data_IF_602856938322
#
_entry.id   IF_602856938322
#
_cell.length_a   1.000
_cell.length_b   1.000
_cell.length_c   1.000
_cell.angle_alpha   90.00
_cell.angle_beta   90.00
_cell.angle_gamma   90.00
#
_symmetry.space_group_name_H-M   'P 1'
#
loop_
_entity.id
_entity.type
_entity.pdbx_description
1 polymer ?
#
# COMPACT_ATOMS: atom_id res chain seq x y z
N UNK A 1 -48.22 22.64 -15.44
CA UNK A 1 -47.57 21.78 -15.21
C UNK A 1 -46.57 20.89 -16.39
N UNK A 2 -47.09 21.18 -17.59
CA UNK A 2 -46.50 20.65 -18.67
C UNK A 2 -44.94 20.65 -18.51
N UNK A 3 -44.60 21.90 -18.37
CA UNK A 3 -42.78 21.57 -18.70
C UNK A 3 -41.67 21.34 -17.77
N UNK A 4 -42.32 20.55 -16.50
CA UNK A 4 -41.81 19.68 -15.86
C UNK A 4 -40.64 18.39 -16.39
N UNK A 5 -41.35 17.72 -16.93
CA UNK A 5 -41.26 17.22 -17.65
C UNK A 5 -39.67 16.73 -18.76
N UNK A 6 -40.31 17.65 -19.47
CA UNK A 6 -39.18 18.63 -20.60
C UNK A 6 -38.01 18.89 -19.59
N UNK A 7 -37.88 19.50 -19.05
CA UNK A 7 -36.77 20.09 -18.23
C UNK A 7 -35.83 19.03 -17.80
N UNK A 8 -36.84 17.65 -17.39
CA UNK A 8 -36.03 16.36 -15.89
C UNK A 8 -35.67 15.95 -17.79
N UNK A 9 -35.66 15.95 -18.87
CA UNK A 9 -35.40 14.70 -19.73
C UNK A 9 -34.21 15.52 -20.71
N UNK A 10 -34.52 16.79 -20.35
CA UNK A 10 -33.08 17.85 -20.78
C UNK A 10 -31.93 17.54 -19.96
N UNK A 11 -32.12 17.69 -18.39
CA UNK A 11 -31.15 17.63 -17.63
C UNK A 11 -30.53 15.82 -17.78
N UNK A 12 -31.50 15.20 -17.56
CA UNK A 12 -30.65 13.73 -18.29
C UNK A 12 -29.64 13.12 -19.38
N UNK A 13 -30.10 14.26 -20.24
CA UNK A 13 -29.39 14.17 -21.80
C UNK A 13 -28.03 14.63 -21.39
N UNK A 14 -28.05 16.22 -20.93
CA UNK A 14 -26.63 16.45 -20.29
C UNK A 14 -25.95 15.79 -19.41
N UNK A 15 -26.37 15.24 -18.57
CA UNK A 15 -25.44 14.33 -18.01
C UNK A 15 -24.87 12.86 -18.50
N UNK A 16 -26.05 12.91 -19.48
CA UNK A 16 -25.33 11.61 -20.24
C UNK A 16 -24.29 11.77 -21.40
N UNK A 17 -24.34 12.90 -21.69
CA UNK A 17 -23.22 13.30 -23.00
C UNK A 17 -21.77 14.17 -22.20
N UNK A 18 -22.15 14.57 -21.26
CA UNK A 18 -21.14 14.94 -20.06
C UNK A 18 -20.62 14.24 -18.66
N UNK A 19 -19.73 13.06 -18.94
CA UNK A 19 -19.79 11.86 -18.06
C UNK A 19 -18.65 12.72 -17.32
N UNK A 20 -18.00 13.88 -17.04
CA UNK A 20 -17.09 14.79 -16.39
C UNK A 20 -18.04 15.38 -15.33
N UNK A 21 -19.19 15.88 -15.86
CA UNK A 21 -20.10 16.72 -14.63
C UNK A 21 -21.02 15.09 -14.20
N UNK A 22 -21.31 14.08 -14.40
CA UNK A 22 -21.59 12.90 -13.70
C UNK A 22 -20.87 12.84 -12.24
N UNK A 23 -19.30 12.81 -12.58
CA UNK A 23 -18.51 12.15 -11.81
C UNK A 23 -18.35 13.54 -10.61
N UNK A 24 -18.75 14.57 -10.76
CA UNK A 24 -18.80 15.61 -9.92
C UNK A 24 -19.95 15.83 -8.84
N UNK A 25 -20.79 14.77 -9.38
CA UNK A 25 -22.14 14.82 -8.78
C UNK A 25 -22.55 13.44 -8.01
N UNK A 26 -21.38 12.46 -8.07
CA UNK A 26 -21.19 11.02 -7.02
C UNK A 26 -20.68 11.81 -6.11
N UNK A 27 -21.22 11.72 -4.52
CA UNK A 27 -20.14 11.39 -3.60
C UNK A 27 -18.92 10.14 -3.84
N UNK A 28 -18.06 11.32 -3.70
CA UNK A 28 -16.64 10.32 -4.05
C UNK A 28 -17.07 9.33 -2.68
N UNK A 29 -17.29 8.03 -3.28
CA UNK A 29 -17.84 6.91 -2.14
C UNK A 29 -16.55 5.83 -1.68
N UNK A 30 -15.65 6.11 -2.11
CA UNK A 30 -14.37 5.42 -2.06
C UNK A 30 -13.34 6.12 -1.67
N UNK A 31 -13.04 7.88 -1.08
CA UNK A 31 -12.04 8.42 -0.68
C UNK A 31 -11.60 7.70 1.20
N UNK A 32 -11.60 6.24 0.79
CA UNK A 32 -10.61 5.74 2.23
C UNK A 32 -9.30 6.29 1.58
N UNK A 33 -9.36 7.54 2.61
CA UNK A 33 -7.88 7.62 2.90
C UNK A 33 -7.58 6.96 4.35
N UNK A 34 -6.84 5.89 4.03
CA UNK A 34 -6.86 5.11 4.97
C UNK A 34 -5.77 5.78 6.01
N UNK A 35 -6.60 6.05 7.04
CA UNK A 35 -5.43 7.01 8.16
C UNK A 35 -4.52 5.99 8.27
N UNK A 36 -3.26 6.56 7.81
CA UNK A 36 -2.31 5.65 7.83
C UNK A 36 -1.58 6.06 9.58
N UNK A 37 -1.13 5.34 10.20
CA UNK A 37 -0.93 5.21 11.96
C UNK A 37 0.06 5.71 12.14
N UNK A 38 0.55 6.66 12.99
CA UNK A 38 2.08 7.00 12.81
C UNK A 38 2.58 5.60 13.69
N UNK A 39 3.95 5.54 13.21
CA UNK A 39 4.73 4.27 13.97
C UNK A 39 5.23 4.76 15.06
N UNK A 40 5.61 3.50 16.06
CA UNK A 40 6.16 3.62 16.98
C UNK A 40 7.73 4.22 16.66
N UNK A 41 8.53 4.41 17.96
CA UNK A 41 9.73 5.42 17.75
C UNK A 41 10.67 4.35 17.11
N UNK A 42 10.92 2.98 17.19
CA UNK A 42 11.69 1.81 16.93
C UNK A 42 11.38 1.67 15.53
N UNK A 43 10.06 1.65 15.12
CA UNK A 43 10.21 1.38 13.89
C UNK A 43 10.06 2.79 12.45
N UNK A 44 9.78 3.98 13.58
CA UNK A 44 10.23 5.29 12.97
C UNK A 44 11.61 5.09 12.25
N UNK A 45 12.76 4.54 13.00
CA UNK A 45 14.19 4.72 12.47
C UNK A 45 14.54 3.58 11.69
N UNK A 46 13.74 2.65 11.68
CA UNK A 46 13.87 1.68 10.26
C UNK A 46 13.03 1.76 9.28
N UNK A 47 12.07 2.83 9.33
CA UNK A 47 11.88 3.28 7.57
C UNK A 47 12.04 4.71 7.53
N UNK A 48 13.41 5.20 8.32
CA UNK A 48 13.70 6.36 7.72
C UNK A 48 14.08 6.58 6.47
N UNK A 49 15.06 5.46 5.79
CA UNK A 49 15.49 5.13 4.59
C UNK A 49 14.30 5.67 3.56
N UNK A 50 13.26 4.98 3.53
CA UNK A 50 12.03 5.23 2.84
C UNK A 50 11.48 6.30 3.33
N UNK A 51 11.25 6.87 4.23
CA UNK A 51 10.74 8.00 4.47
C UNK A 51 11.45 9.25 4.17
N UNK A 52 13.40 9.62 3.67
CA UNK A 52 13.55 10.11 3.55
C UNK A 52 13.93 10.22 1.83
N UNK A 53 13.66 9.25 1.57
CA UNK A 53 13.18 9.44 -0.29
C UNK A 53 12.39 10.36 -0.72
N UNK A 54 13.20 10.97 -1.86
CA UNK A 54 12.40 11.98 -3.13
C UNK A 54 11.08 11.16 -3.89
N UNK A 55 10.17 11.05 -3.05
CA UNK A 55 8.97 10.92 -3.97
C UNK A 55 8.43 11.41 -4.61
N UNK A 56 7.76 10.87 -6.20
CA UNK A 56 7.13 11.62 -6.69
C UNK A 56 5.32 11.61 -6.38
N UNK A 57 4.48 12.79 -6.30
CA UNK A 57 3.08 12.34 -5.41
C UNK A 57 2.95 11.37 -5.98
N UNK A 58 2.26 11.03 -7.11
CA UNK A 58 1.55 9.56 -7.55
C UNK A 58 2.71 8.57 -7.29
N UNK A 59 3.87 8.45 -7.17
CA UNK A 59 4.28 7.05 -6.80
C UNK A 59 3.99 7.06 -4.97
N UNK A 60 4.20 8.03 -4.72
CA UNK A 60 3.98 8.25 -2.68
C UNK A 60 2.54 7.79 -2.39
N UNK A 61 1.82 7.46 -2.67
CA UNK A 61 0.28 7.50 -3.24
C UNK A 61 -0.42 6.32 -3.73
N UNK A 62 0.85 5.59 -4.66
CA UNK A 62 0.72 4.13 -5.20
C UNK A 62 1.47 3.38 -4.15
N UNK A 63 2.25 4.05 -3.70
CA UNK A 63 3.14 2.88 -2.84
C UNK A 63 2.05 2.57 -1.43
N UNK A 64 2.21 3.93 -1.29
CA UNK A 64 1.12 3.90 0.12
C UNK A 64 0.08 2.60 -0.04
N UNK A 65 -0.57 3.14 -0.79
CA UNK A 65 -2.04 2.27 -0.66
C UNK A 65 -1.78 0.72 -1.17
N UNK A 66 -0.96 0.88 -1.76
CA UNK A 66 -0.13 -1.06 -2.20
C UNK A 66 0.26 -1.46 -0.76
N UNK A 67 0.98 -1.10 0.13
CA UNK A 67 1.96 -1.52 1.20
C UNK A 67 0.55 -1.55 2.02
N UNK A 68 -0.41 -0.77 2.66
CA UNK A 68 -1.63 -1.13 3.13
C UNK A 68 -2.71 -2.33 3.13
N UNK A 69 -2.51 -2.27 1.32
CA UNK A 69 -3.78 -3.59 0.77
C UNK A 69 -2.70 -4.59 1.43
N UNK A 70 -1.07 -4.59 1.44
CA UNK A 70 -0.33 -5.67 1.46
C UNK A 70 -0.92 -5.95 3.25
N UNK A 71 -0.55 -5.20 4.02
CA UNK A 71 -0.71 -5.66 5.28
C UNK A 71 -1.80 -5.50 5.68
N UNK A 72 -3.05 -5.65 5.34
CA UNK A 72 -4.18 -5.93 5.14
C UNK A 72 -4.20 -7.56 5.13
N UNK A 73 -3.74 -7.69 3.70
CA UNK A 73 -3.93 -9.05 3.66
C UNK A 73 -2.78 -10.30 4.52
N UNK A 74 -1.59 -9.53 4.85
CA UNK A 74 -1.36 -10.28 5.92
C UNK A 74 -1.43 -10.20 7.15
N UNK A 75 -2.44 -9.79 7.53
CA UNK A 75 -3.40 -9.62 8.45
C UNK A 75 -4.62 -10.44 8.82
N UNK A 76 -5.56 -10.63 7.98
CA UNK A 76 -5.91 -11.26 7.17
C UNK A 76 -5.97 -12.80 7.01
N UNK A 77 -4.40 -13.26 6.61
CA UNK A 77 -4.27 -14.71 7.02
C UNK A 77 -4.21 -15.58 7.96
N UNK A 78 -5.27 -15.61 8.67
CA UNK A 78 -5.58 -16.26 9.67
C UNK A 78 -5.34 -17.64 9.65
N UNK A 79 -5.35 -18.19 8.65
CA UNK A 79 -5.01 -19.84 8.38
C UNK A 79 -3.27 -19.95 8.17
N UNK A 80 -2.92 -19.30 7.95
CA UNK A 80 -1.55 -19.01 7.84
C UNK A 80 -0.88 -19.86 6.81
N UNK A 81 -1.77 -19.24 5.51
CA UNK A 81 -0.85 -19.85 3.97
C UNK A 81 0.36 -18.98 3.86
N UNK A 82 0.19 -17.74 4.51
CA UNK A 82 2.10 -17.18 4.52
C UNK A 82 2.77 -17.62 5.74
N UNK A 83 3.85 -18.72 5.57
CA UNK A 83 3.93 -19.88 6.97
C UNK A 83 5.29 -18.79 7.21
N UNK A 84 6.32 -17.99 6.22
CA UNK A 84 7.85 -17.85 6.56
C UNK A 84 7.60 -16.28 5.78
N UNK A 85 8.75 -15.36 6.40
CA UNK A 85 9.59 -14.00 6.25
C UNK A 85 10.02 -13.98 4.92
N UNK A 86 10.77 -15.41 4.19
CA UNK A 86 10.77 -15.48 2.64
C UNK A 86 9.59 -15.98 2.06
N UNK A 87 8.65 -16.23 2.09
CA UNK A 87 7.49 -16.31 1.24
C UNK A 87 6.75 -14.83 1.35
N UNK A 88 6.71 -13.89 2.52
CA UNK A 88 6.58 -12.33 2.60
C UNK A 88 7.25 -11.44 1.33
N UNK A 89 8.68 -11.78 1.40
CA UNK A 89 9.52 -10.94 0.39
C UNK A 89 8.72 -11.55 -0.93
N UNK A 90 8.61 -12.63 -1.19
CA UNK A 90 8.40 -13.35 -2.39
C UNK A 90 7.10 -12.84 -2.96
N UNK A 91 5.89 -12.85 -1.81
CA UNK A 91 4.46 -11.97 -2.06
C UNK A 91 5.24 -10.48 -2.24
N UNK A 92 5.71 -9.84 -1.69
CA UNK A 92 5.88 -8.33 -2.20
C UNK A 92 6.29 -8.13 -3.30
N UNK A 93 6.93 -9.15 -3.65
CA UNK A 93 8.22 -9.00 -5.15
C UNK A 93 6.89 -9.12 -6.10
N UNK A 94 6.47 -10.18 -6.04
CA UNK A 94 5.20 -10.35 -7.07
C UNK A 94 4.38 -9.38 -7.32
N UNK A 95 4.00 -9.12 -6.49
CA UNK A 95 2.49 -8.23 -6.26
C UNK A 95 2.75 -7.23 -6.51
N UNK A 96 3.96 -6.35 -6.03
CA UNK A 96 5.19 -4.92 -6.99
C UNK A 96 5.04 -5.01 -8.19
N UNK A 97 5.73 -6.29 -9.06
CA UNK A 97 6.02 -6.69 -10.42
C UNK A 97 4.56 -6.27 -11.46
N UNK A 98 3.57 -7.08 -10.73
CA UNK A 98 2.52 -6.86 -11.21
C UNK A 98 1.58 -5.76 -10.73
N UNK A 99 1.50 -4.69 -9.66
CA UNK A 99 1.14 -3.29 -9.79
C UNK A 99 2.03 -2.81 -10.78
N UNK A 100 3.23 -2.46 -10.41
CA UNK A 100 4.26 -1.64 -11.02
C UNK A 100 5.16 -2.06 -12.24
N UNK A 101 4.96 -2.80 -13.11
CA UNK A 101 5.95 -3.35 -13.60
C UNK A 101 5.90 -2.49 -14.68
N UNK A 102 5.07 -1.61 -15.54
CA UNK A 102 4.71 -0.97 -16.88
C UNK A 102 3.96 0.51 -16.13
N UNK A 103 4.37 0.76 -14.86
CA UNK A 103 4.37 2.31 -14.29
C UNK A 103 5.58 2.77 -14.27
N UNK A 104 6.62 2.50 -14.57
CA UNK A 104 7.87 2.96 -14.55
C UNK A 104 8.76 3.68 -12.92
N UNK A 105 7.88 2.95 -12.05
CA UNK A 105 7.90 2.85 -10.72
C UNK A 105 9.42 1.94 -10.42
N UNK A 106 8.88 0.71 -10.89
CA UNK A 106 10.41 -0.36 -10.70
C UNK A 106 11.58 0.60 -11.47
N UNK A 107 12.74 0.40 -11.12
CA UNK A 107 14.14 1.17 -10.58
C UNK A 107 14.03 2.06 -10.72
N UNK A 108 12.93 3.42 -10.85
CA UNK A 108 13.34 4.65 -9.92
C UNK A 108 13.77 4.38 -9.06
N UNK A 109 13.58 3.90 -7.49
CA UNK A 109 13.72 3.80 -6.74
C UNK A 109 14.63 2.30 -5.88
N UNK A 110 16.24 2.70 -6.58
CA UNK A 110 16.81 1.54 -6.57
C UNK A 110 16.87 0.47 -4.99
N UNK A 111 16.93 1.67 -3.69
CA UNK A 111 17.37 0.98 -2.46
C UNK A 111 15.54 0.47 -2.26
N UNK A 112 14.41 0.58 -2.74
CA UNK A 112 13.15 0.26 -1.67
C UNK A 112 13.27 -0.69 -1.76
N UNK A 113 13.78 -2.07 -2.16
CA UNK A 113 13.26 -3.68 -2.17
C UNK A 113 13.99 -3.98 -0.69
N UNK A 114 15.73 -3.24 -0.85
CA UNK A 114 16.17 -3.85 -0.24
C UNK A 114 16.14 -3.09 1.39
N UNK A 115 15.54 -2.09 1.28
CA UNK A 115 14.95 -0.89 2.73
C UNK A 115 13.64 -1.76 3.35
N UNK A 116 12.53 -2.15 2.05
CA UNK A 116 11.73 -2.70 2.56
C UNK A 116 11.96 -4.31 3.41
N UNK A 117 12.64 -5.24 2.53
CA UNK A 117 13.42 -6.41 3.15
C UNK A 117 14.45 -6.05 4.82
N UNK A 118 14.79 -5.23 4.94
CA UNK A 118 14.86 -4.60 6.37
C UNK A 118 14.14 -4.35 6.68
N UNK A 119 12.82 -3.58 6.92
CA UNK A 119 11.63 -3.71 7.54
C UNK A 119 10.67 -5.23 7.81
N UNK A 120 11.12 -5.82 6.77
CA UNK A 120 10.17 -7.24 6.89
C UNK A 120 11.07 -8.28 7.69
N UNK A 121 12.20 -8.05 8.20
CA UNK A 121 13.22 -8.55 8.76
C UNK A 121 13.03 -8.15 10.31
N UNK A 122 13.22 -6.94 10.42
CA UNK A 122 12.52 -6.62 11.94
C UNK A 122 10.82 -6.47 12.33
N UNK A 123 10.11 -7.00 11.38
CA UNK A 123 8.53 -7.20 11.49
C UNK A 123 8.38 -8.95 12.01
N UNK A 124 9.44 -9.54 11.57
CA UNK A 124 9.81 -10.86 11.73
C UNK A 124 10.47 -11.52 13.03
N UNK A 125 11.42 -10.84 13.25
CA UNK A 125 12.46 -10.72 13.94
C UNK A 125 13.47 -11.54 13.58
N UNK A 126 13.46 -11.65 12.16
CA UNK A 126 14.94 -12.25 11.46
C UNK A 126 16.02 -11.55 11.85
N UNK A 127 17.13 -12.86 11.60
CA UNK A 127 18.67 -12.13 11.60
C UNK A 127 19.23 -11.79 10.03
N UNK A 128 20.53 -11.14 9.95
CA UNK A 128 21.04 -11.07 8.73
C UNK A 128 22.13 -12.50 9.15
N UNK A 129 22.65 -13.10 8.19
CA UNK A 129 23.39 -14.01 8.31
C UNK A 129 23.89 -13.50 6.74
N UNK A 130 25.12 -13.62 6.70
CA UNK A 130 26.29 -13.38 5.69
C UNK A 130 25.39 -12.28 4.30
N UNK A 131 24.82 -11.49 5.15
CA UNK A 131 24.67 -10.22 4.15
C UNK A 131 22.89 -10.45 3.86
N UNK A 132 22.02 -12.07 4.15
CA UNK A 132 21.27 -12.45 3.92
C UNK A 132 20.17 -12.54 4.68
N UNK A 133 18.78 -11.95 4.91
CA UNK A 133 17.65 -12.25 5.91
C UNK A 133 17.60 -13.33 5.76
N UNK A 134 17.57 -13.93 7.07
CA UNK A 134 17.14 -15.74 7.47
C UNK A 134 15.22 -15.78 7.13
N UNK A 135 14.92 -17.04 6.89
CA UNK A 135 13.85 -17.40 6.76
C UNK A 135 13.31 -17.41 8.31
N UNK A 136 12.36 -16.77 8.31
CA UNK A 136 11.40 -17.14 9.82
C UNK A 136 10.29 -17.18 9.40
N UNK A 137 9.78 -18.16 10.48
CA UNK A 137 8.24 -18.76 10.34
C UNK A 137 7.35 -17.33 11.19
N UNK A 138 6.59 -17.49 10.33
CA UNK A 138 5.43 -16.33 10.95
C UNK A 138 4.45 -16.96 11.70
N UNK A 139 4.24 -16.45 12.91
CA UNK A 139 3.43 -16.94 14.12
C UNK A 139 2.35 -16.00 14.33
N UNK A 140 1.58 -16.20 15.26
CA UNK A 140 0.29 -15.22 15.63
C UNK A 140 1.22 -13.89 15.98
N UNK A 141 2.30 -14.03 16.94
CA UNK A 141 2.70 -13.31 17.80
C UNK A 141 3.71 -12.52 16.54
N UNK A 142 4.54 -12.85 15.77
CA UNK A 142 5.55 -11.75 15.10
C UNK A 142 4.44 -11.42 13.54
N UNK A 143 3.49 -12.16 13.50
CA UNK A 143 2.47 -11.63 12.10
C UNK A 143 1.81 -10.28 12.28
N UNK A 144 1.64 -10.06 13.82
CA UNK A 144 1.06 -8.64 14.32
C UNK A 144 2.33 -7.80 14.15
N UNK A 145 3.60 -7.99 14.78
CA UNK A 145 4.68 -7.08 14.46
C UNK A 145 5.18 -6.51 12.82
N UNK A 146 4.58 -7.64 11.96
CA UNK A 146 4.82 -7.91 10.63
C UNK A 146 3.95 -6.72 9.79
N UNK A 147 2.59 -6.94 10.24
CA UNK A 147 1.83 -5.61 9.71
C UNK A 147 1.69 -4.67 10.10
N UNK A 148 2.29 -4.37 11.87
CA UNK A 148 2.82 -2.86 12.09
C UNK A 148 3.86 -2.74 11.49
N UNK A 149 4.88 -3.44 10.91
CA UNK A 149 6.39 -2.91 9.56
C UNK A 149 5.95 -2.50 8.55
N UNK A 150 4.88 -3.27 8.12
CA UNK A 150 4.28 -3.06 6.64
C UNK A 150 4.04 -1.82 7.16
N UNK A 151 2.24 -1.25 7.84
CA UNK A 151 2.48 -0.47 7.77
C UNK A 151 3.35 0.62 7.72
N UNK A 152 3.78 0.47 8.93
CA UNK A 152 4.63 1.81 9.10
C UNK A 152 5.90 2.31 7.49
N UNK A 153 5.76 1.04 6.57
CA UNK A 153 6.32 1.41 5.18
C UNK A 153 5.30 2.12 4.67
N UNK A 154 4.05 1.82 4.51
CA UNK A 154 3.23 2.69 3.65
C UNK A 154 3.11 4.12 4.14
N UNK A 155 3.56 4.37 5.83
CA UNK A 155 3.71 5.76 6.47
C UNK A 155 4.54 6.49 5.90
N UNK A 156 6.01 5.76 5.76
CA UNK A 156 7.13 6.27 5.20
C UNK A 156 6.89 6.59 3.82
N UNK A 157 6.26 6.04 2.87
CA UNK A 157 6.14 6.62 1.72
C UNK A 157 5.33 7.26 1.14
N UNK A 158 4.43 7.98 2.35
CA UNK A 158 3.51 8.77 2.61
C UNK A 158 3.30 10.18 2.99
N UNK A 159 4.56 10.19 3.80
CA UNK A 159 5.16 11.67 4.22
C UNK A 159 6.24 11.88 3.29
#
# INVERSE_FOLDING_TARGET
MKNIGLILIAAALVVAFRPDLFRSFLPNENEVNPSVIVPADELRKIVDPIRNTKWNADDAERLTSFYLALADVIERDENGIIKSSAEVRLINERSGRLCFGKTGIAGRYPKLAEDIDVVIGFGTGGARIDGKWESVEITVTNRKNLVDAIRAVAWACGE
#
